data_IF_613070633901
#
_entry.id   IF_613070633901
#
_cell.length_a   1.000
_cell.length_b   1.000
_cell.length_c   1.000
_cell.angle_alpha   90.00
_cell.angle_beta   90.00
_cell.angle_gamma   90.00
#
_symmetry.space_group_name_H-M   'P 1'
#
loop_
_entity.id
_entity.type
_entity.pdbx_description
1 polymer ?
#
# COMPACT_ATOMS: atom_id res chain seq x y z
N UNK A 1 -7.32 -16.54 20.97
CA UNK A 1 -7.00 -16.67 19.55
C UNK A 1 -6.39 -15.34 19.16
N UNK A 2 -4.94 -15.45 18.69
CA UNK A 2 -4.24 -14.24 18.46
C UNK A 2 -5.06 -13.84 17.28
N UNK A 3 -5.18 -12.05 17.38
CA UNK A 3 -5.28 -11.42 16.56
C UNK A 3 -4.23 -11.54 15.01
N UNK A 4 -4.68 -11.19 13.85
CA UNK A 4 -4.02 -11.02 13.17
C UNK A 4 -2.96 -9.73 13.14
N UNK A 5 -1.89 -9.90 13.56
CA UNK A 5 -0.72 -9.15 13.93
C UNK A 5 0.81 -9.12 13.24
N UNK A 6 0.53 -8.13 12.39
CA UNK A 6 2.07 -7.79 11.71
C UNK A 6 2.70 -7.66 13.46
N UNK A 7 4.01 -8.39 12.85
CA UNK A 7 5.37 -7.78 13.29
C UNK A 7 6.25 -6.96 12.84
N UNK A 8 6.82 -5.89 13.84
CA UNK A 8 7.80 -4.92 13.55
C UNK A 8 8.73 -5.20 12.77
N UNK A 9 9.61 -4.40 11.60
CA UNK A 9 11.05 -5.19 11.31
C UNK A 9 12.06 -4.64 12.03
N UNK A 10 12.61 -6.49 12.22
CA UNK A 10 13.78 -6.22 12.82
C UNK A 10 15.01 -4.90 12.52
N UNK A 11 16.11 -4.93 13.52
CA UNK A 11 16.63 -3.87 13.37
C UNK A 11 18.02 -4.33 13.23
N UNK A 12 18.46 -3.96 11.89
CA UNK A 12 19.76 -4.33 11.32
C UNK A 12 20.99 -4.33 11.55
N UNK A 13 21.03 -3.13 12.76
CA UNK A 13 22.23 -2.80 13.13
C UNK A 13 23.17 -3.66 14.36
N UNK A 14 24.08 -3.01 14.39
CA UNK A 14 24.77 -3.58 15.90
C UNK A 14 24.31 -3.80 17.22
N UNK A 15 23.03 -3.29 17.23
CA UNK A 15 22.49 -3.03 18.81
C UNK A 15 21.90 -4.16 19.27
N UNK A 16 22.24 -5.45 18.42
CA UNK A 16 21.67 -6.62 19.41
C UNK A 16 22.42 -7.77 19.12
N UNK A 17 22.87 -9.25 19.45
CA UNK A 17 23.61 -10.17 19.15
C UNK A 17 23.07 -10.88 17.98
N UNK A 18 23.77 -11.61 16.87
CA UNK A 18 23.34 -12.33 16.19
C UNK A 18 22.65 -13.24 16.46
N UNK A 19 22.51 -13.82 17.33
CA UNK A 19 21.61 -15.11 17.64
C UNK A 19 19.86 -14.48 17.72
N UNK A 20 19.55 -12.96 18.99
CA UNK A 20 19.07 -12.81 18.39
C UNK A 20 18.18 -11.89 17.50
N UNK A 21 19.06 -11.12 16.51
CA UNK A 21 18.59 -10.77 15.00
C UNK A 21 17.59 -12.09 14.42
N UNK A 22 18.85 -13.32 14.21
CA UNK A 22 18.66 -14.14 13.43
C UNK A 22 17.13 -14.88 14.25
N UNK A 23 16.69 -15.07 15.62
CA UNK A 23 15.23 -15.02 15.76
C UNK A 23 14.42 -14.01 15.43
N UNK A 24 14.84 -12.53 15.31
CA UNK A 24 13.77 -11.64 14.74
C UNK A 24 13.63 -11.41 13.57
N UNK A 25 14.32 -12.11 12.63
CA UNK A 25 14.36 -12.54 10.90
C UNK A 25 13.36 -13.69 10.74
N UNK A 26 13.66 -14.36 11.30
CA UNK A 26 12.97 -16.11 11.37
C UNK A 26 11.55 -15.79 11.73
N UNK A 27 11.21 -15.11 12.82
CA UNK A 27 10.01 -14.27 13.06
C UNK A 27 9.28 -13.70 12.05
N UNK A 28 9.76 -12.85 11.71
CA UNK A 28 9.48 -11.49 10.28
C UNK A 28 9.37 -12.44 9.21
N UNK A 29 9.52 -13.09 8.70
CA UNK A 29 9.90 -13.97 7.60
C UNK A 29 8.59 -14.68 7.98
N UNK A 30 8.50 -15.74 8.89
CA UNK A 30 7.30 -16.72 9.39
C UNK A 30 6.13 -15.70 9.63
N UNK A 31 5.72 -14.62 10.07
CA UNK A 31 4.65 -13.70 10.11
C UNK A 31 4.80 -13.40 8.88
N UNK A 32 5.33 -12.92 7.86
CA UNK A 32 4.76 -12.09 6.20
C UNK A 32 4.21 -13.98 5.52
N UNK A 33 4.96 -15.01 5.81
CA UNK A 33 4.68 -15.67 5.23
C UNK A 33 3.33 -16.41 5.19
N UNK A 34 2.60 -16.97 6.86
CA UNK A 34 1.58 -16.66 7.40
C UNK A 34 0.13 -15.45 6.54
N UNK A 35 0.68 -14.48 6.64
CA UNK A 35 -0.07 -13.58 6.31
C UNK A 35 -0.56 -13.37 4.64
N UNK A 36 0.48 -13.94 4.24
CA UNK A 36 0.20 -13.87 2.53
C UNK A 36 -0.58 -15.29 2.44
N UNK A 37 -0.26 -16.79 3.45
CA UNK A 37 -1.08 -17.66 3.29
C UNK A 37 -2.58 -17.68 3.84
N UNK A 38 -2.61 -16.66 4.45
CA UNK A 38 -4.07 -16.38 5.48
C UNK A 38 -5.01 -15.64 4.15
N UNK A 39 -4.51 -14.92 3.27
CA UNK A 39 -5.34 -14.13 2.11
C UNK A 39 -5.53 -15.22 1.18
N UNK A 40 -4.14 -15.81 1.15
CA UNK A 40 -4.17 -16.75 -0.57
C UNK A 40 -5.60 -17.70 -0.36
N UNK A 41 -5.52 -18.50 1.15
CA UNK A 41 -6.69 -19.51 1.64
C UNK A 41 -7.54 -19.14 1.61
N UNK A 42 -7.72 -17.68 1.52
CA UNK A 42 -9.39 -17.22 1.43
C UNK A 42 -9.72 -17.40 -0.16
N UNK A 43 -9.41 -17.62 -0.85
CA UNK A 43 -9.85 -17.71 -2.11
C UNK A 43 -10.71 -18.98 -2.00
N UNK A 44 -12.00 -18.97 -2.23
CA UNK A 44 -12.83 -19.90 -2.81
C UNK A 44 -13.16 -20.55 -3.91
N UNK A 45 -12.27 -22.14 -4.25
CA UNK A 45 -12.29 -22.72 -5.68
C UNK A 45 -10.77 -22.58 -6.53
N UNK A 46 -10.92 -23.25 -6.65
CA UNK A 46 -9.51 -23.40 -7.62
C UNK A 46 -9.63 -22.20 -8.97
N UNK A 47 -10.63 -22.46 -9.62
CA UNK A 47 -11.10 -21.47 -10.88
C UNK A 47 -10.27 -19.86 -10.60
N UNK A 48 -10.76 -19.75 -8.91
CA UNK A 48 -10.66 -17.96 -8.70
C UNK A 48 -9.04 -17.82 -8.89
N UNK A 49 -7.75 -18.78 -8.76
CA UNK A 49 -7.07 -18.22 -8.90
C UNK A 49 -6.84 -17.88 -10.21
N UNK A 50 -7.00 -18.53 -10.88
CA UNK A 50 -7.03 -18.24 -12.61
C UNK A 50 -8.11 -17.25 -13.45
N UNK A 51 -8.93 -16.56 -12.12
CA UNK A 51 -9.77 -15.00 -12.44
C UNK A 51 -8.59 -13.89 -12.53
N UNK A 52 -8.77 -13.01 -13.15
CA UNK A 52 -8.98 -11.54 -13.13
C UNK A 52 -9.40 -10.41 -12.37
N UNK A 53 -9.23 -10.12 -11.38
CA UNK A 53 -10.15 -9.72 -10.71
C UNK A 53 -10.40 -7.79 -10.96
N UNK A 54 -8.91 -7.34 -11.69
CA UNK A 54 -8.97 -6.08 -12.10
C UNK A 54 -8.21 -6.40 -13.83
N UNK A 55 -8.97 -5.69 -14.66
CA UNK A 55 -8.42 -5.87 -16.28
C UNK A 55 -6.91 -5.27 -16.44
N UNK A 56 -6.31 -4.49 -15.56
CA UNK A 56 -4.92 -4.03 -15.50
C UNK A 56 -3.98 -5.07 -14.50
N UNK A 57 -4.16 -6.17 -14.15
CA UNK A 57 -3.35 -6.47 -12.94
C UNK A 57 -3.54 -8.74 -13.70
N UNK A 58 -2.38 -9.11 -13.21
CA UNK A 58 -2.35 -10.32 -13.29
C UNK A 58 -3.10 -11.29 -12.86
N UNK A 59 -3.94 -12.29 -13.66
CA UNK A 59 -4.15 -13.04 -13.13
C UNK A 59 -3.94 -13.84 -11.05
N UNK A 60 -4.85 -14.34 -10.25
CA UNK A 60 -4.83 -14.70 -9.00
C UNK A 60 -3.50 -15.58 -8.37
N UNK A 61 -3.24 -16.27 -9.61
CA UNK A 61 -2.39 -17.67 -9.63
C UNK A 61 -0.65 -17.06 -9.89
N UNK A 62 -0.91 -15.69 -10.64
CA UNK A 62 0.62 -14.84 -10.81
C UNK A 62 0.97 -14.75 -8.88
N UNK A 63 0.35 -13.90 -8.65
CA UNK A 63 0.53 -13.35 -7.26
C UNK A 63 0.56 -14.82 -6.10
N UNK A 64 0.31 -15.50 -6.33
CA UNK A 64 0.61 -17.15 -5.41
C UNK A 64 2.00 -16.84 -5.71
N UNK A 65 2.10 -17.37 -7.32
CA UNK A 65 3.66 -17.82 -7.35
C UNK A 65 4.78 -16.79 -7.07
N UNK A 66 4.50 -15.58 -6.94
CA UNK A 66 5.48 -14.14 -7.64
C UNK A 66 6.56 -14.15 -6.04
N UNK A 67 5.98 -13.80 -5.51
CA UNK A 67 6.21 -13.25 -3.52
C UNK A 67 7.58 -15.12 -3.66
N UNK A 68 7.00 -15.77 -3.77
CA UNK A 68 8.31 -17.15 -3.48
C UNK A 68 9.08 -17.11 -4.64
N UNK A 69 8.80 -16.53 -5.86
CA UNK A 69 9.75 -16.35 -6.98
C UNK A 69 10.97 -15.28 -6.82
N UNK A 70 10.63 -14.47 -5.85
CA UNK A 70 11.38 -13.43 -5.97
C UNK A 70 11.94 -13.32 -4.93
N UNK A 71 12.30 -14.45 -4.16
CA UNK A 71 12.99 -14.82 -3.35
C UNK A 71 14.07 -15.78 -3.78
N UNK A 72 13.86 -16.57 -4.27
CA UNK A 72 14.77 -17.53 -5.21
C UNK A 72 15.71 -16.26 -6.37
N UNK A 73 14.77 -15.55 -7.08
CA UNK A 73 15.83 -14.99 -8.42
C UNK A 73 16.72 -13.94 -7.52
N UNK A 74 16.46 -12.86 -6.19
CA UNK A 74 17.12 -11.93 -5.55
C UNK A 74 18.56 -13.02 -5.04
N UNK A 75 17.97 -13.82 -4.16
CA UNK A 75 19.11 -14.84 -3.19
C UNK A 75 20.37 -15.47 -4.00
N UNK A 76 19.41 -16.07 -5.63
CA UNK A 76 20.63 -16.47 -6.74
C UNK A 76 21.68 -14.84 -7.32
N UNK A 77 20.95 -13.95 -7.29
CA UNK A 77 22.31 -12.88 -7.44
C UNK A 77 23.21 -12.38 -6.83
N UNK A 78 22.71 -12.81 -5.84
CA UNK A 78 24.00 -12.32 -4.22
C UNK A 78 25.17 -14.00 -3.86
N UNK A 79 24.63 -15.21 -4.72
CA UNK A 79 25.16 -16.15 -3.97
C UNK A 79 24.80 -16.72 -2.90
N UNK A 80 23.60 -16.47 -2.47
CA UNK A 80 23.53 -16.87 -1.42
C UNK A 80 22.58 -18.29 -1.74
N UNK A 81 21.99 -18.60 -2.68
CA UNK A 81 21.86 -19.94 -3.07
C UNK A 81 22.21 -19.74 -4.27
N UNK A 82 22.61 -21.39 -4.85
CA UNK A 82 23.37 -21.60 -5.57
C UNK A 82 22.89 -22.18 -6.58
N UNK A 83 21.65 -23.13 -6.71
CA UNK A 83 20.56 -23.25 -7.37
C UNK A 83 19.47 -22.66 -7.46
N UNK A 84 18.75 -22.80 -8.65
CA UNK A 84 17.32 -21.99 -9.16
C UNK A 84 16.47 -23.92 -8.24
N UNK A 85 15.66 -23.65 -8.57
CA UNK A 85 14.56 -24.95 -7.64
C UNK A 85 13.86 -25.07 -8.86
N UNK A 86 12.67 -24.16 -9.56
CA UNK A 86 12.08 -24.40 -11.14
C UNK A 86 12.65 -23.15 -12.37
N UNK A 87 13.58 -23.22 -12.89
CA UNK A 87 14.23 -21.76 -13.74
C UNK A 87 12.52 -21.87 -14.58
N UNK A 88 11.68 -22.21 -14.67
CA UNK A 88 10.60 -21.82 -16.07
C UNK A 88 9.81 -21.03 -15.20
N UNK A 89 9.41 -21.39 -13.17
CA UNK A 89 8.47 -20.36 -12.67
C UNK A 89 9.27 -19.50 -11.96
N UNK A 90 10.40 -19.47 -12.21
CA UNK A 90 11.12 -17.91 -11.64
C UNK A 90 11.33 -17.20 -12.85
N UNK A 91 11.00 -17.61 -14.11
CA UNK A 91 11.06 -16.47 -15.27
C UNK A 91 9.61 -16.52 -14.88
N UNK A 92 8.62 -16.88 -15.08
CA UNK A 92 7.08 -16.77 -15.44
C UNK A 92 6.49 -15.79 -14.55
N UNK A 93 7.34 -16.51 -13.23
CA UNK A 93 6.68 -15.12 -12.39
C UNK A 93 7.13 -13.98 -12.01
N UNK A 94 8.10 -13.81 -12.21
CA UNK A 94 8.93 -12.50 -12.07
C UNK A 94 8.50 -11.58 -13.30
N UNK A 95 7.83 -11.77 -13.96
CA UNK A 95 7.07 -10.63 -15.42
C UNK A 95 6.06 -9.74 -14.41
N UNK A 96 6.32 -8.43 -13.89
CA UNK A 96 5.69 -7.88 -13.29
C UNK A 96 5.14 -7.25 -14.36
N UNK A 97 3.97 -6.71 -14.16
CA UNK A 97 3.13 -5.76 -15.34
C UNK A 97 2.43 -4.23 -14.71
N UNK A 98 2.11 -3.17 -15.77
CA UNK A 98 1.53 -2.08 -15.17
C UNK A 98 0.88 -1.58 -16.38
N UNK A 99 0.23 -2.13 -16.90
CA UNK A 99 -0.37 -1.88 -18.02
C UNK A 99 -1.14 -0.53 -18.32
N UNK A 100 -1.19 0.17 -19.23
CA UNK A 100 -1.95 1.58 -19.18
C UNK A 100 -3.83 1.36 -19.51
N UNK A 101 -3.86 0.49 -20.57
CA UNK A 101 -5.12 -0.06 -20.87
C UNK A 101 -4.99 -1.67 -21.10
N UNK A 102 -5.97 -2.59 -20.48
CA UNK A 102 -6.75 -4.00 -20.37
C UNK A 102 -5.76 -4.58 -21.97
N UNK A 103 -6.03 -4.19 -22.50
CA UNK A 103 -5.42 -5.21 -24.11
C UNK A 103 -3.77 -5.01 -23.85
N UNK A 104 -3.21 -4.15 -23.21
CA UNK A 104 -1.64 -4.32 -23.16
C UNK A 104 -1.70 -5.28 -22.57
N UNK A 105 -2.38 -5.91 -21.34
CA UNK A 105 -2.32 -6.98 -20.07
C UNK A 105 -2.53 -8.76 -21.22
N UNK A 106 -3.43 -7.96 -21.54
CA UNK A 106 -4.00 -9.46 -22.57
C UNK A 106 -2.99 -10.37 -23.28
N UNK A 107 -2.55 -9.32 -24.29
CA UNK A 107 -1.34 -9.01 -25.25
C UNK A 107 0.61 -9.83 -24.65
N UNK A 108 0.45 -9.10 -23.41
CA UNK A 108 1.39 -9.81 -22.67
C UNK A 108 1.17 -11.24 -22.05
N UNK A 109 -0.35 -11.31 -21.65
CA UNK A 109 -0.35 -13.33 -20.83
C UNK A 109 -1.01 -13.90 -22.07
N UNK A 110 -1.12 -13.61 -23.08
CA UNK A 110 -1.37 -14.06 -24.26
C UNK A 110 -1.04 -16.17 -24.58
N UNK A 111 -0.21 -16.14 -24.33
CA UNK A 111 0.49 -17.39 -24.30
C UNK A 111 1.07 -17.50 -23.07
N UNK A 112 0.85 -17.58 -21.98
CA UNK A 112 1.52 -17.99 -20.60
C UNK A 112 0.52 -18.84 -20.37
N UNK A 113 0.77 -20.21 -20.36
CA UNK A 113 0.18 -21.58 -19.80
C UNK A 113 0.74 -21.64 -17.96
N UNK A 114 -0.53 -20.84 -17.59
CA UNK A 114 -0.86 -20.87 -16.26
C UNK A 114 0.16 -22.36 -15.46
N UNK A 115 0.56 -22.56 -14.17
CA UNK A 115 0.79 -23.89 -13.53
C UNK A 115 -0.52 -24.51 -13.00
N UNK A 116 -1.11 -25.77 -13.08
CA UNK A 116 -1.63 -26.40 -11.87
C UNK A 116 -1.60 -25.51 -10.26
N UNK A 117 -2.72 -25.24 -9.63
CA UNK A 117 -2.70 -24.80 -8.32
C UNK A 117 -1.61 -25.35 -7.49
N UNK A 118 -1.88 -26.87 -7.71
CA UNK A 118 -1.16 -27.26 -6.40
C UNK A 118 -0.27 -27.41 -6.51
N UNK A 119 0.90 -27.44 -8.05
CA UNK A 119 2.21 -27.61 -7.76
C UNK A 119 2.83 -26.07 -7.80
N UNK A 120 2.19 -24.78 -8.08
CA UNK A 120 2.48 -23.82 -7.47
C UNK A 120 2.42 -23.67 -5.55
N UNK A 121 1.49 -23.82 -5.47
CA UNK A 121 1.42 -24.51 -3.96
C UNK A 121 2.43 -25.38 -3.18
N UNK A 122 3.04 -26.67 -3.83
CA UNK A 122 4.08 -27.20 -3.23
C UNK A 122 5.52 -26.76 -4.10
N UNK A 123 5.77 -25.88 -4.36
CA UNK A 123 6.65 -24.61 -5.36
C UNK A 123 6.87 -23.42 -3.73
N UNK A 124 5.97 -23.20 -3.35
CA UNK A 124 5.78 -22.22 -2.04
C UNK A 124 6.33 -22.67 -0.91
N UNK A 125 5.68 -24.00 -0.98
CA UNK A 125 6.39 -25.29 0.23
C UNK A 125 8.07 -25.10 0.89
N UNK A 126 8.15 -25.86 -0.71
CA UNK A 126 9.54 -25.77 -0.66
C UNK A 126 10.62 -24.38 -0.62
N UNK A 127 10.49 -24.00 -1.48
CA UNK A 127 10.70 -22.13 -0.64
C UNK A 127 10.85 -21.61 0.15
N UNK A 128 9.86 -21.81 1.20
CA UNK A 128 9.62 -21.44 2.63
C UNK A 128 10.36 -22.52 3.02
N UNK A 129 10.58 -23.63 2.94
CA UNK A 129 11.60 -24.64 3.47
C UNK A 129 13.42 -23.96 3.11
N UNK A 130 13.30 -23.51 2.32
CA UNK A 130 14.46 -23.25 1.30
C UNK A 130 15.13 -21.73 2.66
N UNK A 131 14.06 -20.86 2.27
CA UNK A 131 14.46 -19.36 3.37
C UNK A 131 14.33 -19.59 4.86
N UNK A 132 14.18 -20.53 5.46
CA UNK A 132 13.97 -20.97 6.57
C UNK A 132 15.61 -21.77 7.17
N UNK A 133 15.89 -22.87 6.31
CA UNK A 133 17.52 -23.19 6.34
C UNK A 133 18.40 -22.10 6.17
N UNK A 134 18.23 -21.26 5.11
CA UNK A 134 18.88 -19.67 4.42
C UNK A 134 19.11 -19.09 6.03
N UNK A 135 18.10 -18.63 6.48
CA UNK A 135 18.35 -17.92 7.77
C UNK A 135 18.93 -18.60 8.92
N UNK A 136 18.41 -19.73 9.28
CA UNK A 136 19.18 -20.00 10.31
C UNK A 136 20.76 -20.76 10.17
N UNK A 137 21.32 -20.85 8.73
CA UNK A 137 22.55 -21.16 8.43
C UNK A 137 23.60 -20.23 8.12
N UNK A 138 23.26 -19.00 7.66
CA UNK A 138 23.68 -18.20 7.25
C UNK A 138 24.34 -17.27 8.41
N UNK A 139 25.72 -17.14 8.48
CA UNK A 139 26.83 -16.33 9.12
C UNK A 139 25.66 -15.21 8.99
N UNK A 140 25.54 -14.21 10.65
CA UNK A 140 25.40 -12.62 10.47
C UNK A 140 26.27 -11.85 10.76
N UNK A 141 27.04 -10.92 10.32
CA UNK A 141 27.80 -10.13 9.92
C UNK A 141 26.72 -9.23 10.29
N UNK A 142 27.28 -7.87 11.06
CA UNK A 142 26.39 -6.78 11.84
C UNK A 142 27.49 -5.93 11.14
N UNK A 143 26.91 -4.64 10.97
CA UNK A 143 25.31 -4.33 10.43
C UNK A 143 25.41 -4.87 9.00
N UNK A 144 23.75 -5.30 8.54
CA UNK A 144 23.52 -5.46 7.54
C UNK A 144 22.26 -3.64 6.68
N UNK A 145 23.74 -4.05 5.84
CA UNK A 145 23.08 -2.40 4.91
C UNK A 145 23.43 -3.07 3.25
N UNK A 146 22.87 -1.78 2.66
CA UNK A 146 22.38 -2.33 1.34
C UNK A 146 23.22 -3.10 0.34
N UNK A 147 24.57 -2.57 0.97
CA UNK A 147 25.82 -3.78 0.27
C UNK A 147 25.67 -5.17 1.07
N UNK A 148 25.32 -5.57 1.73
CA UNK A 148 25.25 -6.72 2.37
C UNK A 148 24.58 -7.69 1.60
N UNK A 149 24.70 -9.27 1.25
CA UNK A 149 24.19 -9.99 0.39
C UNK A 149 22.93 -10.65 1.66
N UNK A 150 22.43 -10.57 2.62
CA UNK A 150 21.35 -10.60 3.16
C UNK A 150 20.25 -9.12 2.93
N UNK A 151 20.95 -8.58 2.54
CA UNK A 151 19.92 -7.34 2.02
C UNK A 151 18.89 -7.73 1.07
N UNK A 152 19.33 -8.48 0.25
CA UNK A 152 18.68 -9.62 -0.98
C UNK A 152 17.52 -10.10 -0.03
N UNK A 153 17.92 -11.01 1.41
CA UNK A 153 16.58 -11.41 1.67
C UNK A 153 15.84 -10.78 2.20
N UNK A 154 16.17 -9.23 3.02
CA UNK A 154 15.34 -8.60 3.65
C UNK A 154 14.14 -7.74 2.84
N UNK A 155 15.08 -7.43 1.41
CA UNK A 155 14.14 -7.20 -0.22
C UNK A 155 12.94 -8.48 -0.26
N UNK A 156 13.19 -9.53 -0.33
CA UNK A 156 12.35 -10.73 -0.51
C UNK A 156 11.26 -10.41 0.67
N UNK A 157 11.35 -10.40 2.07
CA UNK A 157 10.60 -10.11 2.78
C UNK A 157 9.66 -9.37 2.54
N UNK A 158 9.99 -7.54 2.92
CA UNK A 158 9.53 -6.64 2.48
C UNK A 158 8.78 -6.82 0.85
N UNK A 159 9.37 -6.95 -0.05
CA UNK A 159 8.51 -7.19 -1.17
C UNK A 159 7.42 -8.11 -1.19
N UNK A 160 7.42 -9.39 -0.40
CA UNK A 160 6.00 -10.29 -0.56
C UNK A 160 5.27 -9.87 0.46
N UNK A 161 5.23 -8.62 1.44
CA UNK A 161 4.56 -7.61 2.04
C UNK A 161 3.83 -6.27 1.51
N UNK A 162 4.39 -5.77 0.63
CA UNK A 162 3.81 -5.04 -0.66
C UNK A 162 3.20 -6.33 -1.96
N UNK A 163 3.12 -6.91 -1.46
CA UNK A 163 2.29 -8.12 -2.18
C UNK A 163 0.48 -8.98 -1.59
N UNK A 164 1.21 -8.73 -0.06
CA UNK A 164 0.24 -8.76 0.60
C UNK A 164 -1.65 -7.92 0.69
N UNK A 165 -0.56 -6.45 0.64
CA UNK A 165 -1.73 -5.08 0.42
C UNK A 165 -1.64 -5.33 -1.32
N UNK A 166 -0.81 -5.93 -1.83
CA UNK A 166 -1.43 -5.95 -3.24
C UNK A 166 -2.73 -6.49 -3.37
N UNK A 167 -2.44 -7.82 -2.93
CA UNK A 167 -3.82 -9.34 -3.09
C UNK A 167 -4.73 -8.92 -2.88
N UNK A 168 -4.66 -8.13 -1.66
CA UNK A 168 -5.93 -7.66 -0.08
C UNK A 168 -6.81 -6.32 -1.30
N UNK A 169 -6.25 -5.53 -2.21
CA UNK A 169 -6.82 -4.98 -3.00
C UNK A 169 -7.67 -5.65 -4.11
N UNK A 170 -6.86 -6.49 -4.79
CA UNK A 170 -7.47 -7.65 -5.92
C UNK A 170 -8.56 -8.42 -5.35
N UNK A 171 -8.29 -8.97 -4.62
CA UNK A 171 -9.71 -9.75 -3.74
C UNK A 171 -10.48 -9.10 -3.32
N UNK A 172 -10.56 -7.73 -3.24
CA UNK A 172 -11.49 -7.06 -2.71
C UNK A 172 -12.28 -6.87 -3.84
N UNK A 173 -11.99 -6.69 -4.72
CA UNK A 173 -12.63 -6.54 -6.41
C UNK A 173 -13.33 -8.02 -6.82
N UNK A 174 -12.84 -9.14 -6.29
CA UNK A 174 -14.00 -10.54 -6.43
C UNK A 174 -15.48 -10.07 -5.81
N UNK A 175 -16.18 -11.11 -6.44
CA UNK A 175 -17.55 -11.17 -5.63
C UNK A 175 -17.27 -11.54 -4.38
N UNK A 176 -17.91 -11.56 -3.44
CA UNK A 176 -18.36 -12.00 -1.91
C UNK A 176 -17.96 -13.22 -1.82
N UNK A 177 -19.27 -14.20 -2.66
CA UNK A 177 -19.12 -15.84 -2.51
C UNK A 177 -16.82 -16.39 -3.09
N UNK A 178 -17.01 -16.00 -3.94
CA UNK A 178 -15.23 -16.54 -4.15
C UNK A 178 -14.31 -16.18 -2.86
N UNK A 179 -14.91 -15.91 -1.67
CA UNK A 179 -13.82 -15.66 -0.32
C UNK A 179 -14.91 -16.03 0.47
N UNK A 180 -14.00 -16.56 1.37
CA UNK A 180 -14.01 -16.74 2.65
C UNK A 180 -13.55 -15.94 3.92
N UNK A 181 -14.21 -15.37 4.72
CA UNK A 181 -13.67 -14.61 5.98
C UNK A 181 -12.86 -15.40 6.65
N UNK A 182 -11.20 -15.05 6.78
CA UNK A 182 -11.01 -15.97 8.07
C UNK A 182 -11.45 -15.76 9.40
N UNK A 183 -11.66 -16.98 10.43
CA UNK A 183 -12.10 -16.66 11.88
C UNK A 183 -11.52 -15.47 12.41
N UNK A 184 -10.56 -15.25 12.43
CA UNK A 184 -9.61 -13.87 13.17
C UNK A 184 -10.00 -12.54 12.46
N UNK A 185 -10.55 -12.16 11.34
CA UNK A 185 -10.61 -11.28 10.39
C UNK A 185 -11.61 -9.96 10.83
N UNK A 186 -11.21 -9.19 11.84
CA UNK A 186 -11.71 -8.42 12.49
C UNK A 186 -11.97 -7.02 11.95
N UNK A 187 -13.15 -6.62 11.71
CA UNK A 187 -13.43 -5.35 10.75
C UNK A 187 -13.79 -4.45 12.79
N UNK A 188 -13.57 -2.87 11.79
CA UNK A 188 -13.31 -1.97 12.80
C UNK A 188 -15.05 -1.35 12.86
N UNK A 189 -15.41 -1.13 13.96
CA UNK A 189 -16.48 -0.88 14.30
C UNK A 189 -17.23 0.19 13.50
N UNK A 190 -18.30 0.45 12.87
CA UNK A 190 -18.70 2.21 12.39
C UNK A 190 -19.79 2.76 13.99
N UNK A 191 -19.47 3.79 14.26
CA UNK A 191 -20.20 5.23 15.14
C UNK A 191 -21.34 5.93 14.80
N UNK A 192 -21.47 5.72 13.31
CA UNK A 192 -22.51 6.82 12.64
C UNK A 192 -22.33 7.45 11.83
N UNK A 193 -22.33 8.78 11.40
CA UNK A 193 -22.19 9.89 10.84
C UNK A 193 -21.14 10.81 11.79
N UNK A 194 -20.31 11.37 11.41
CA UNK A 194 -19.66 12.64 11.67
C UNK A 194 -19.66 13.88 10.89
N UNK A 195 -20.33 14.45 11.50
CA UNK A 195 -20.63 16.03 11.27
C UNK A 195 -19.70 16.99 11.69
N UNK A 196 -18.89 17.47 10.52
CA UNK A 196 -18.61 18.52 10.35
C UNK A 196 -16.86 18.46 10.58
N UNK A 197 -16.28 18.20 9.32
CA UNK A 197 -14.40 18.12 9.14
C UNK A 197 -14.17 19.67 9.40
N UNK A 198 -13.52 19.86 10.60
CA UNK A 198 -12.96 21.19 10.85
C UNK A 198 -11.36 21.43 10.22
N UNK A 199 -11.06 22.27 9.40
CA UNK A 199 -9.92 22.73 9.02
C UNK A 199 -9.13 23.17 10.41
N UNK A 200 -7.83 22.80 10.16
CA UNK A 200 -7.15 22.65 11.51
C UNK A 200 -5.32 23.62 10.54
N UNK A 201 -5.43 24.58 11.25
CA UNK A 201 -3.76 25.33 10.87
C UNK A 201 -2.90 24.53 11.20
N UNK A 202 -1.98 24.48 10.27
CA UNK A 202 -1.05 23.74 10.60
C UNK A 202 0.46 24.71 10.04
N UNK A 203 1.37 24.96 11.47
CA UNK A 203 2.46 26.08 11.38
C UNK A 203 3.48 25.53 10.57
N UNK A 204 3.42 26.58 9.42
CA UNK A 204 4.88 26.67 8.52
C UNK A 204 6.64 25.87 9.57
N UNK A 205 7.18 25.07 8.41
CA UNK A 205 8.21 24.97 9.27
C UNK A 205 9.15 24.26 8.00
N UNK A 206 10.74 24.05 7.92
CA UNK A 206 11.63 23.08 7.21
C UNK A 206 11.59 22.01 7.38
N UNK A 207 10.85 21.33 6.55
CA UNK A 207 11.02 19.40 6.29
C UNK A 207 11.94 18.95 5.49
N UNK A 208 12.62 17.88 6.20
CA UNK A 208 13.63 16.79 5.72
C UNK A 208 13.27 15.59 5.31
N UNK A 209 13.05 15.40 3.75
CA UNK A 209 12.89 13.75 3.28
C UNK A 209 14.15 13.43 2.82
N UNK A 210 13.77 11.93 3.24
CA UNK A 210 15.27 11.32 3.01
C UNK A 210 15.24 10.24 4.33
N UNK A 211 15.05 8.54 3.69
CA UNK A 211 15.64 8.28 4.79
C UNK A 211 17.72 8.03 5.11
N UNK A 212 17.68 8.24 6.54
CA UNK A 212 19.22 8.01 6.95
C UNK A 212 19.95 6.29 6.23
N UNK A 213 21.49 6.44 5.53
CA UNK A 213 21.83 5.56 4.95
C UNK A 213 22.30 4.20 5.93
N UNK A 214 22.47 4.96 7.50
CA UNK A 214 22.31 4.00 8.45
C UNK A 214 21.36 3.93 9.43
N UNK A 215 19.98 3.87 9.01
CA UNK A 215 18.74 3.70 9.64
C UNK A 215 18.85 2.34 9.51
N UNK A 216 18.25 1.66 10.97
CA UNK A 216 18.74 0.22 11.27
C UNK A 216 17.85 -0.57 10.62
N UNK A 217 16.77 -0.50 9.94
CA UNK A 217 15.78 -1.30 9.10
C UNK A 217 16.03 -1.39 7.70
N UNK A 218 15.75 -2.62 6.55
CA UNK A 218 15.33 -2.32 5.11
C UNK A 218 14.62 -0.96 4.77
N UNK A 219 15.09 -0.33 3.89
CA UNK A 219 14.52 0.74 3.00
C UNK A 219 14.37 0.57 1.65
N UNK A 220 13.95 0.78 0.80
CA UNK A 220 13.90 0.83 -0.99
C UNK A 220 14.50 2.29 -1.13
N UNK A 221 15.25 2.15 -2.30
CA UNK A 221 15.99 2.76 -3.00
C UNK A 221 15.65 4.34 -3.49
N UNK A 222 13.93 3.95 -3.24
CA UNK A 222 13.43 5.79 -3.57
C UNK A 222 13.26 6.33 -2.05
N UNK A 223 13.82 5.80 -1.02
CA UNK A 223 13.43 6.10 0.52
C UNK A 223 15.04 6.93 0.39
N UNK A 224 16.00 6.62 -0.37
CA UNK A 224 17.01 7.22 0.06
C UNK A 224 17.73 8.76 -0.81
N UNK A 225 18.72 9.46 -0.63
CA UNK A 225 19.04 10.61 -0.93
C UNK A 225 18.34 12.12 0.08
N UNK A 226 17.99 12.87 -0.48
CA UNK A 226 17.96 14.26 0.69
C UNK A 226 17.27 15.12 0.00
N UNK A 227 15.91 15.87 0.62
CA UNK A 227 15.19 17.08 0.04
C UNK A 227 15.44 17.60 1.89
N UNK A 228 15.17 19.19 1.14
CA UNK A 228 14.67 20.35 2.10
C UNK A 228 14.20 21.19 1.72
N UNK A 229 12.50 21.54 2.52
CA UNK A 229 11.43 22.10 1.75
C UNK A 229 11.18 22.91 2.96
N UNK A 230 11.03 24.49 2.38
CA UNK A 230 10.56 25.10 3.36
C UNK A 230 9.24 25.33 2.94
N UNK A 231 8.34 24.89 4.10
CA UNK A 231 6.50 24.77 3.43
C UNK A 231 6.31 25.72 4.54
N UNK A 232 5.16 26.91 4.38
CA UNK A 232 3.91 27.93 4.28
C UNK A 232 3.14 27.17 5.35
N UNK A 233 2.86 27.90 6.03
CA UNK A 233 1.69 28.01 7.02
C UNK A 233 0.27 27.65 6.09
N UNK A 234 -0.55 26.70 6.22
CA UNK A 234 -1.81 25.93 5.79
C UNK A 234 -2.81 25.44 6.75
N UNK A 235 -3.92 25.37 6.26
CA UNK A 235 -5.48 24.92 6.71
C UNK A 235 -5.22 22.76 6.47
N UNK A 236 -5.81 22.44 7.13
CA UNK A 236 -5.57 20.76 6.89
C UNK A 236 -7.04 20.61 7.24
N UNK A 237 -7.73 19.63 7.03
CA UNK A 237 -9.15 18.91 7.61
C UNK A 237 -8.76 17.94 8.93
N UNK A 238 -9.20 18.13 9.77
CA UNK A 238 -9.01 17.16 10.57
C UNK A 238 -8.64 15.78 10.32
N UNK A 239 -10.17 15.35 9.79
CA UNK A 239 -9.83 13.90 9.31
C UNK A 239 -9.86 14.09 7.69
N UNK A 240 -9.58 12.59 7.33
CA UNK A 240 -9.49 12.04 6.06
C UNK A 240 -11.13 12.38 5.52
N UNK A 241 -10.63 12.60 4.38
CA UNK A 241 -12.55 12.67 3.87
C UNK A 241 -13.88 11.17 3.87
N UNK A 242 -14.70 11.68 4.87
CA UNK A 242 -15.65 10.64 5.12
C UNK A 242 -16.73 10.12 4.09
N UNK A 243 -17.12 8.87 4.00
CA UNK A 243 -17.75 8.49 3.00
C UNK A 243 -19.15 9.10 2.78
N UNK A 244 -19.45 10.26 4.01
CA UNK A 244 -20.99 10.72 4.35
C UNK A 244 -19.97 12.35 3.64
N UNK A 245 -19.02 12.48 3.75
CA UNK A 245 -18.79 13.76 2.87
C UNK A 245 -18.84 13.39 1.47
N UNK A 246 -18.01 12.23 1.11
CA UNK A 246 -18.17 12.32 -0.34
C UNK A 246 -19.31 11.73 -0.91
N UNK A 247 -20.51 11.21 0.35
CA UNK A 247 -21.73 11.01 -0.66
C UNK A 247 -22.29 12.15 -1.05
N UNK A 248 -22.27 13.52 -0.17
CA UNK A 248 -22.55 15.05 -0.65
C UNK A 248 -22.11 14.95 -2.01
N UNK A 249 -20.66 15.04 -2.29
CA UNK A 249 -20.00 14.89 -3.61
C UNK A 249 -20.65 13.74 -4.99
N UNK A 250 -21.15 13.01 -4.33
CA UNK A 250 -21.34 11.93 -5.43
C UNK A 250 -23.47 12.72 -5.75
N UNK A 251 -23.81 13.05 -4.44
CA UNK A 251 -25.18 13.24 -4.77
C UNK A 251 -25.68 14.84 -5.55
N UNK A 252 -25.03 15.50 -5.26
CA UNK A 252 -24.50 16.45 -5.83
C UNK A 252 -24.17 16.60 -7.73
N UNK A 253 -24.29 15.63 -7.91
CA UNK A 253 -24.42 15.32 -9.46
C UNK A 253 -22.42 15.98 -10.44
N UNK A 254 -21.95 15.68 -9.16
CA UNK A 254 -20.49 15.98 -9.92
C UNK A 254 -19.76 14.88 -10.85
N UNK A 255 -20.62 13.49 -10.79
CA UNK A 255 -19.93 12.18 -11.45
C UNK A 255 -20.52 12.74 -12.99
N UNK A 256 -21.40 13.68 -13.02
CA UNK A 256 -22.08 13.81 -14.27
C UNK A 256 -22.04 15.26 -14.94
N UNK A 257 -20.70 16.16 -14.28
CA UNK A 257 -20.15 17.54 -14.45
C UNK A 257 -19.04 17.46 -14.63
N UNK A 258 -18.78 17.50 -16.32
CA UNK A 258 -17.21 17.62 -16.26
C UNK A 258 -16.71 18.62 -15.87
N UNK A 259 -17.10 20.24 -15.43
CA UNK A 259 -16.23 21.18 -15.30
C UNK A 259 -15.22 20.92 -13.44
N UNK A 260 -15.75 19.73 -13.17
CA UNK A 260 -14.84 19.34 -11.60
C UNK A 260 -13.80 18.42 -12.44
N UNK A 261 -13.48 18.31 -13.55
CA UNK A 261 -12.76 16.83 -13.87
C UNK A 261 -11.80 17.93 -15.03
N UNK A 262 -10.74 17.09 -15.09
CA UNK A 262 -9.94 17.04 -16.12
C UNK A 262 -9.95 16.50 -17.35
N UNK A 263 -10.10 17.27 -18.53
CA UNK A 263 -10.18 16.47 -19.89
C UNK A 263 -9.83 15.08 -19.69
N UNK A 264 -8.33 14.57 -19.38
CA UNK A 264 -7.72 12.87 -19.03
C UNK A 264 -8.93 12.30 -17.98
N UNK A 265 -8.77 12.58 -17.07
CA UNK A 265 -9.90 12.29 -15.87
C UNK A 265 -11.52 12.27 -16.01
N UNK A 266 -12.12 13.26 -17.05
CA UNK A 266 -13.38 13.27 -17.48
C UNK A 266 -13.55 11.76 -18.65
N UNK A 267 -12.55 11.79 -19.98
CA UNK A 267 -12.14 10.88 -20.46
C UNK A 267 -12.71 9.17 -19.65
N UNK A 268 -10.93 8.73 -19.32
CA UNK A 268 -11.53 7.76 -18.68
C UNK A 268 -12.75 7.66 -17.93
N UNK A 269 -13.26 8.00 -16.72
CA UNK A 269 -14.56 7.95 -15.92
C UNK A 269 -15.43 7.82 -17.09
N UNK A 270 -15.86 8.74 -18.02
CA UNK A 270 -16.65 8.19 -19.47
C UNK A 270 -16.89 6.66 -20.17
N UNK A 271 -15.13 6.53 -20.61
CA UNK A 271 -14.93 5.51 -21.13
C UNK A 271 -15.22 4.25 -19.94
N UNK A 272 -15.16 4.20 -18.85
CA UNK A 272 -15.10 3.15 -17.93
C UNK A 272 -16.63 2.90 -17.18
N UNK A 273 -17.37 4.20 -17.83
CA UNK A 273 -18.38 4.46 -16.76
C UNK A 273 -18.82 4.30 -15.43
N UNK A 274 -17.72 5.29 -14.84
CA UNK A 274 -17.71 5.40 -13.06
C UNK A 274 -18.43 6.52 -13.26
N UNK A 275 -19.49 6.12 -12.01
CA UNK A 275 -20.49 6.81 -11.09
C UNK A 275 -20.52 6.72 -9.73
N UNK A 276 -19.27 6.58 -9.05
CA UNK A 276 -19.29 6.56 -7.71
C UNK A 276 -17.76 5.56 -7.46
N UNK A 277 -17.52 5.95 -6.03
CA UNK A 277 -16.42 5.07 -5.89
C UNK A 277 -16.63 3.35 -6.16
N UNK A 278 -14.93 2.76 -6.35
CA UNK A 278 -15.25 1.28 -6.55
C UNK A 278 -15.72 0.27 -6.14
N UNK A 279 -15.96 0.47 -4.45
CA UNK A 279 -16.41 0.16 -3.40
C UNK A 279 -17.59 0.20 -2.84
N UNK A 280 -18.07 0.96 -3.37
CA UNK A 280 -19.44 1.21 -3.23
C UNK A 280 -20.57 0.70 -3.83
N UNK A 281 -21.48 -0.18 -3.74
CA UNK A 281 -21.97 -1.32 -3.94
C UNK A 281 -23.73 -0.22 -4.20
N UNK A 282 -24.28 0.24 -5.12
CA UNK A 282 -25.24 0.78 -5.62
C UNK A 282 -26.92 -0.14 -4.72
N UNK A 283 -27.39 0.28 -4.09
CA UNK A 283 -28.20 -0.38 -3.14
C UNK A 283 -29.80 0.85 -3.46
N UNK A 284 -30.94 0.31 -3.05
CA UNK A 284 -32.02 0.90 -3.68
C UNK A 284 -32.17 1.88 -2.59
N UNK A 285 -32.03 3.40 -3.29
CA UNK A 285 -31.70 4.21 -2.88
C UNK A 285 -30.56 5.22 -2.04
N UNK A 286 -29.37 4.48 -2.07
CA UNK A 286 -28.18 4.27 -1.29
C UNK A 286 -27.13 3.47 -1.70
N UNK A 287 -25.71 3.17 -1.09
CA UNK A 287 -24.99 2.44 -1.26
C UNK A 287 -24.89 1.08 0.02
N UNK A 288 -24.46 0.29 -0.03
CA UNK A 288 -23.67 -0.47 0.36
C UNK A 288 -22.07 -0.74 0.49
N UNK A 289 -21.12 -1.22 1.35
CA UNK A 289 -19.43 -1.04 1.10
C UNK A 289 -19.57 -2.30 0.68
N UNK A 290 -18.28 -2.76 -0.41
CA UNK A 290 -17.47 -3.75 -0.45
C UNK A 290 -16.53 -3.85 0.65
N UNK A 291 -16.52 -4.55 1.92
CA UNK A 291 -15.41 -4.90 2.76
C UNK A 291 -14.52 -5.64 2.10
N UNK A 292 -13.54 -5.88 2.91
CA UNK A 292 -12.94 -7.69 2.35
C UNK A 292 -12.87 -8.84 1.91
N UNK A 293 -13.95 -9.21 2.78
CA UNK A 293 -14.88 -10.28 2.58
C UNK A 293 -16.06 -10.54 2.73
N UNK A 294 -17.01 -8.84 2.97
CA UNK A 294 -18.43 -8.76 3.07
C UNK A 294 -18.90 -7.31 2.52
N UNK A 295 -20.07 -7.26 2.10
CA UNK A 295 -20.84 -6.38 2.30
C UNK A 295 -21.64 -6.11 3.02
N UNK A 296 -21.61 -4.69 3.58
CA UNK A 296 -22.18 -4.26 4.68
C UNK A 296 -22.71 -2.71 4.72
N UNK A 297 -23.61 -2.48 5.30
CA UNK A 297 -23.89 -0.81 5.32
C UNK A 297 -22.75 0.46 4.91
N UNK A 298 -23.25 1.22 4.43
CA UNK A 298 -21.67 2.12 3.53
C UNK A 298 -21.57 2.84 5.15
N UNK A 299 -20.51 2.23 5.99
CA UNK A 299 -19.83 3.42 6.98
C UNK A 299 -19.63 4.75 6.82
N UNK A 300 -20.56 5.31 7.28
CA UNK A 300 -20.36 6.99 6.81
C UNK A 300 -18.98 7.59 7.10
N UNK A 301 -18.60 7.30 8.74
CA UNK A 301 -17.89 8.18 9.35
C UNK A 301 -15.97 7.12 8.86
N UNK A 302 -16.43 6.46 8.23
CA UNK A 302 -15.10 5.86 7.70
C UNK A 302 -14.34 6.64 6.56
N UNK A 303 -13.47 7.16 6.41
CA UNK A 303 -12.43 7.70 5.09
C UNK A 303 -13.11 6.82 4.03
N UNK A 304 -13.38 8.21 2.88
CA UNK A 304 -13.56 7.47 1.67
C UNK A 304 -12.19 6.47 0.49
N UNK A 305 -12.65 5.34 -0.06
CA UNK A 305 -11.49 5.41 -0.63
C UNK A 305 -11.54 4.87 -2.55
N UNK A 306 -10.91 5.95 -2.75
CA UNK A 306 -10.65 6.44 -4.13
C UNK A 306 -9.99 6.48 -4.93
N UNK A 307 -9.87 6.58 -6.00
CA UNK A 307 -8.83 6.59 -7.15
C UNK A 307 -8.16 8.38 -6.67
N UNK A 308 -6.96 8.78 -7.43
CA UNK A 308 -6.50 9.90 -7.59
C UNK A 308 -7.25 11.26 -8.12
N UNK A 309 -8.32 10.34 -9.61
CA UNK A 309 -8.96 11.40 -10.50
C UNK A 309 -10.15 11.75 -9.71
N UNK A 310 -10.77 10.86 -8.85
CA UNK A 310 -12.04 10.95 -8.24
C UNK A 310 -11.67 12.20 -6.79
N UNK A 311 -10.29 12.20 -6.28
CA UNK A 311 -9.58 12.85 -5.10
C UNK A 311 -9.89 14.43 -5.66
N UNK A 312 -8.90 14.64 -6.77
CA UNK A 312 -8.89 15.92 -7.30
C UNK A 312 -10.31 16.42 -7.78
N UNK A 313 -11.56 15.63 -8.35
CA UNK A 313 -12.47 16.01 -8.29
C UNK A 313 -13.32 16.72 -7.30
N UNK A 314 -13.07 16.11 -6.06
CA UNK A 314 -13.45 16.41 -5.13
C UNK A 314 -13.15 17.65 -4.73
N UNK A 315 -11.27 17.61 -4.74
CA UNK A 315 -11.20 19.39 -4.31
C UNK A 315 -11.52 20.13 -5.22
N UNK A 316 -11.58 19.77 -6.50
CA UNK A 316 -12.09 21.15 -7.61
C UNK A 316 -13.55 21.48 -7.14
N UNK A 317 -14.34 20.37 -6.60
CA UNK A 317 -15.97 20.81 -6.44
C UNK A 317 -15.89 21.36 -4.99
N UNK A 318 -15.24 20.95 -3.97
CA UNK A 318 -15.28 22.32 -2.62
C UNK A 318 -14.45 23.58 -2.83
N UNK A 319 -13.75 23.71 -4.68
CA UNK A 319 -13.59 25.17 -4.89
C UNK A 319 -12.06 25.07 -5.20
N UNK A 320 -11.56 26.25 -5.63
CA UNK A 320 -10.66 26.93 -6.18
C UNK A 320 -9.33 26.76 -5.64
N UNK A 321 -9.58 26.71 -4.35
CA UNK A 321 -8.06 27.07 -2.86
C UNK A 321 -8.31 25.44 -2.48
N UNK A 322 -9.28 24.10 -2.49
CA UNK A 322 -8.65 23.14 -1.67
C UNK A 322 -8.37 22.26 -3.03
N UNK A 323 -7.12 21.71 -2.48
CA UNK A 323 -6.17 20.40 -2.68
C UNK A 323 -6.04 19.70 -2.21
N UNK A 324 -4.96 18.70 -2.69
CA UNK A 324 -4.42 17.45 -2.12
C UNK A 324 -3.18 18.22 -1.06
N UNK A 325 -2.55 17.51 -0.13
CA UNK A 325 -1.35 18.05 0.38
C UNK A 325 -0.11 17.13 -0.70
N UNK A 326 1.16 18.44 -0.40
CA UNK A 326 1.89 18.38 -1.24
C UNK A 326 2.63 17.21 -0.08
N UNK A 327 3.80 16.68 -0.57
CA UNK A 327 5.05 15.27 0.31
C UNK A 327 5.32 15.98 1.30
N UNK A 328 5.85 17.19 1.16
CA UNK A 328 6.00 18.27 1.63
C UNK A 328 5.34 18.80 3.01
N UNK A 329 4.24 19.39 2.78
CA UNK A 329 3.26 19.58 3.78
C UNK A 329 2.58 18.35 4.49
N UNK A 330 2.71 17.16 3.96
CA UNK A 330 2.00 15.97 4.31
C UNK A 330 3.28 15.56 5.60
N UNK A 331 4.52 15.16 4.86
CA UNK A 331 5.91 15.14 6.19
C UNK A 331 5.59 16.04 7.35
N UNK A 332 5.55 17.37 7.38
CA UNK A 332 5.28 18.57 7.89
C UNK A 332 4.00 18.08 9.21
N UNK A 333 3.12 17.99 8.85
CA UNK A 333 1.78 17.85 9.05
C UNK A 333 2.29 16.45 10.12
N UNK A 334 2.88 15.71 9.66
CA UNK A 334 2.93 14.46 10.16
C UNK A 334 3.79 14.42 11.23
N UNK A 335 5.17 14.39 11.02
CA UNK A 335 5.95 14.42 11.73
C UNK A 335 6.97 15.55 12.45
N UNK A 336 6.51 16.85 11.82
CA UNK A 336 7.26 17.98 12.33
C UNK A 336 9.09 18.18 11.87
N UNK A 337 9.48 18.33 13.18
CA UNK A 337 10.95 18.72 13.00
C UNK A 337 12.06 17.08 13.30
N UNK A 338 11.10 16.21 12.73
CA UNK A 338 11.66 14.49 12.99
C UNK A 338 10.97 13.94 14.46
N UNK A 339 9.91 13.85 14.59
CA UNK A 339 9.37 12.62 15.70
C UNK A 339 8.98 11.80 14.96
N UNK A 340 9.47 10.61 15.53
CA UNK A 340 9.28 9.54 14.79
C UNK A 340 7.88 8.98 15.92
N UNK A 341 6.95 8.17 15.35
CA UNK A 341 5.69 7.85 15.42
C UNK A 341 5.55 6.21 15.20
N UNK A 342 4.72 5.63 16.97
CA UNK A 342 4.99 4.11 16.11
C UNK A 342 3.97 3.75 15.99
N UNK A 343 4.12 2.86 14.68
CA UNK A 343 3.09 2.29 13.85
C UNK A 343 1.37 1.89 14.70
N UNK A 344 1.56 1.13 15.82
CA UNK A 344 0.61 0.78 16.85
C UNK A 344 -0.18 1.79 16.98
N UNK A 345 -0.08 2.90 17.35
CA UNK A 345 -0.96 4.46 17.21
C UNK A 345 -1.92 4.63 16.45
N UNK A 346 -1.85 3.91 15.40
CA UNK A 346 -2.51 4.25 13.79
C UNK A 346 -3.02 2.39 13.87
N UNK A 347 -4.25 3.27 12.26
CA UNK A 347 -4.68 1.64 12.09
C UNK A 347 -3.72 1.42 10.92
N UNK A 348 -2.93 0.33 11.43
CA UNK A 348 -1.91 0.46 10.23
C UNK A 348 -1.61 -1.52 11.20
N UNK A 349 -0.84 -2.72 9.97
CA UNK A 349 -0.67 -4.05 10.66
C UNK A 349 -1.64 -4.10 11.16
N UNK A 350 -2.57 -4.98 10.13
CA UNK A 350 -4.19 -5.04 10.77
C UNK A 350 -4.81 -5.27 12.05
N UNK A 351 -4.24 -3.86 12.16
CA UNK A 351 -5.03 -3.65 13.25
C UNK A 351 -6.54 -3.71 13.75
N UNK A 352 -7.29 -3.75 12.67
CA UNK A 352 -8.02 -3.82 11.90
C UNK A 352 -8.10 -4.02 10.37
N UNK A 353 -9.42 -5.44 9.98
CA UNK A 353 -9.32 -5.85 8.59
C UNK A 353 -9.89 -4.82 7.80
N UNK A 354 -9.86 -3.09 8.07
CA UNK A 354 -10.91 -2.67 7.57
C UNK A 354 -10.52 -1.07 7.43
N UNK A 355 -10.35 0.02 7.24
CA UNK A 355 -10.45 1.29 7.63
C UNK A 355 -11.20 1.44 8.63
N UNK A 356 -11.09 2.43 9.59
CA UNK A 356 -11.86 2.59 11.06
C UNK A 356 -12.60 4.21 10.98
N UNK A 357 -13.26 4.42 11.61
CA UNK A 357 -14.19 5.85 11.66
C UNK A 357 -12.89 6.41 12.17
N UNK A 358 -12.72 7.63 11.31
CA UNK A 358 -12.13 9.13 11.73
C UNK A 358 -12.05 9.29 12.55
N UNK A 359 -11.11 9.46 13.49
CA UNK A 359 -10.88 10.11 14.85
C UNK A 359 -11.21 9.25 15.79
N UNK A 360 -11.18 7.93 15.76
CA UNK A 360 -11.70 6.98 16.28
C UNK A 360 -10.24 5.99 17.22
N UNK A 361 -8.93 6.04 16.93
CA UNK A 361 -7.90 6.13 18.07
C UNK A 361 -7.43 7.33 18.34
N UNK A 362 -7.80 7.94 19.72
CA UNK A 362 -6.80 8.71 19.86
C UNK A 362 -5.90 8.78 20.04
N UNK A 363 -4.88 8.11 19.99
CA UNK A 363 -3.29 7.80 19.80
C UNK A 363 -3.06 8.58 18.61
N UNK A 364 -3.70 8.33 17.34
CA UNK A 364 -3.70 8.88 16.05
C UNK A 364 -3.67 10.58 16.46
N UNK A 365 -3.65 11.25 16.82
CA UNK A 365 -3.73 12.51 17.05
C UNK A 365 -2.49 13.15 17.20
N UNK A 366 -2.00 13.84 16.25
CA UNK A 366 -1.14 14.47 16.42
C UNK A 366 -1.10 16.04 17.60
N UNK A 367 0.08 16.63 17.22
CA UNK A 367 -0.38 18.29 17.97
C UNK A 367 -0.53 18.87 17.64
N UNK A 368 -0.95 19.58 16.26
CA UNK A 368 -1.80 20.16 15.69
C UNK A 368 -3.53 19.40 15.69
N UNK A 369 -3.67 18.68 16.29
CA UNK A 369 -4.60 18.29 16.50
C UNK A 369 -5.77 17.14 15.12
N UNK A 370 -4.68 16.79 13.90
CA UNK A 370 -5.14 16.19 12.73
C UNK A 370 -5.28 14.46 13.68
N UNK A 371 -6.06 14.03 12.85
CA UNK A 371 -5.81 12.35 12.98
C UNK A 371 -5.73 11.56 11.69
N UNK A 372 -5.60 10.25 12.16
CA UNK A 372 -5.26 9.58 10.94
C UNK A 372 -4.01 10.03 9.95
N UNK A 373 -3.22 10.48 9.86
CA UNK A 373 -1.49 11.12 9.54
C UNK A 373 -1.32 9.86 8.94
N UNK A 374 -1.65 8.56 9.43
CA UNK A 374 -0.79 7.27 9.04
C UNK A 374 -1.88 6.40 9.22
N UNK A 375 -2.10 5.34 8.52
CA UNK A 375 -2.75 4.18 8.60
C UNK A 375 -4.41 4.72 7.91
N UNK A 376 -5.33 3.47 8.28
CA UNK A 376 -6.60 3.58 7.73
C UNK A 376 -6.04 3.56 6.21
N UNK A 377 -6.14 4.80 5.34
CA UNK A 377 -5.72 4.37 3.63
C UNK A 377 -4.31 5.00 3.91
N UNK A 378 -4.33 5.22 2.42
CA UNK A 378 -2.91 5.87 1.84
C UNK A 378 -3.67 7.48 1.45
N UNK A 379 -2.52 8.79 1.67
CA UNK A 379 -3.17 9.92 1.15
C UNK A 379 -2.84 9.92 0.21
N UNK A 380 -3.47 10.45 -1.04
CA UNK A 380 -2.81 10.79 -2.11
C UNK A 380 -2.42 12.29 -2.55
N UNK A 381 -1.69 12.65 -2.93
CA UNK A 381 -0.89 13.49 -2.74
C UNK A 381 -0.86 14.33 -4.22
N UNK A 382 -0.74 15.90 -4.43
CA UNK A 382 -0.13 16.40 -5.30
C UNK A 382 1.07 16.00 -6.00
N UNK A 383 1.76 15.41 -5.80
CA UNK A 383 3.02 15.28 -6.42
C UNK A 383 2.95 13.86 -7.33
N UNK A 384 3.59 14.05 -8.51
CA UNK A 384 3.97 12.89 -9.09
C UNK A 384 5.19 12.20 -8.73
N UNK A 385 5.65 11.17 -8.76
CA UNK A 385 6.60 10.53 -7.83
C UNK A 385 7.85 11.09 -8.64
N UNK A 386 9.03 11.13 -7.67
CA UNK A 386 9.92 12.18 -8.56
C UNK A 386 11.46 11.57 -7.64
N UNK A 387 12.68 11.95 -7.44
CA UNK A 387 13.72 11.14 -6.70
C UNK A 387 14.30 12.27 -6.21
N UNK A 388 14.55 11.66 -4.95
CA UNK A 388 15.36 12.64 -3.79
C UNK A 388 16.33 13.05 -4.60
N UNK A 389 17.34 14.00 -3.79
CA UNK A 389 18.69 14.55 -4.29
C UNK A 389 19.39 13.00 -4.14
N UNK A 390 20.47 12.81 -5.03
CA UNK A 390 21.54 11.78 -4.47
C UNK A 390 20.95 9.98 -4.60
N UNK A 391 19.74 9.71 -5.48
CA UNK A 391 18.91 8.42 -5.66
C UNK A 391 19.81 8.00 -6.18
N UNK A 392 19.92 6.74 -6.13
CA UNK A 392 20.57 5.77 -7.19
C UNK A 392 19.59 4.38 -7.06
N UNK A 393 19.23 3.79 -7.91
CA UNK A 393 18.56 2.54 -8.21
C UNK A 393 19.46 1.59 -6.84
N UNK A 394 19.38 0.25 -6.67
CA UNK A 394 19.90 -0.66 -5.78
C UNK A 394 19.71 -1.39 -7.29
N UNK A 395 20.85 -2.17 -7.13
CA UNK A 395 21.53 -3.32 -7.98
C UNK A 395 20.45 -4.52 -8.54
N UNK A 396 20.54 -4.81 -7.27
CA UNK A 396 18.84 -6.07 -6.97
C UNK A 396 17.92 -5.94 -7.47
N UNK A 397 17.73 -4.63 -7.54
CA UNK A 397 15.96 -4.23 -8.31
C UNK A 397 15.93 -2.70 -9.14
N UNK A 398 16.88 -3.02 -10.00
CA UNK A 398 17.26 -1.70 -10.70
C UNK A 398 15.74 -0.94 -11.35
N UNK A 399 14.82 -1.58 -11.51
CA UNK A 399 13.84 -1.63 -12.05
C UNK A 399 12.10 -0.96 -11.10
N UNK A 400 12.87 -1.10 -9.96
CA UNK A 400 11.62 -0.68 -8.63
C UNK A 400 11.19 0.46 -8.37
N UNK A 401 11.89 1.74 -8.66
CA UNK A 401 11.50 3.10 -8.78
C UNK A 401 11.54 4.22 -9.88
N UNK A 402 12.75 3.64 -10.58
CA UNK A 402 13.14 4.85 -11.37
C UNK A 402 12.48 4.54 -12.66
N UNK A 403 11.74 3.72 -13.68
CA UNK A 403 10.83 3.52 -14.47
C UNK A 403 9.62 4.33 -14.32
N UNK A 404 9.28 4.89 -12.92
CA UNK A 404 8.05 5.71 -12.33
C UNK A 404 8.24 7.02 -11.98
N UNK A 405 9.62 7.24 -12.41
CA UNK A 405 9.58 8.76 -12.39
C UNK A 405 9.23 9.61 -13.43
N UNK A 406 7.63 9.80 -13.63
CA UNK A 406 7.22 10.75 -14.57
C UNK A 406 6.34 11.08 -14.17
N UNK A 407 5.25 11.98 -15.07
CA UNK A 407 3.97 12.48 -14.90
C UNK A 407 2.61 11.84 -14.85
N UNK A 408 2.90 10.16 -14.84
CA UNK A 408 2.04 9.39 -14.74
C UNK A 408 1.31 8.86 -13.57
N UNK A 409 2.73 8.85 -12.69
CA UNK A 409 2.29 8.13 -11.23
C UNK A 409 2.73 9.38 -10.08
N UNK A 410 1.24 9.18 -9.30
CA UNK A 410 1.13 9.92 -8.44
C UNK A 410 1.35 9.55 -7.36
N UNK A 411 2.19 10.37 -5.95
CA UNK A 411 2.27 9.74 -5.00
C UNK A 411 1.07 9.52 -4.02
N UNK A 412 1.47 8.77 -3.05
CA UNK A 412 0.77 8.69 -1.72
C UNK A 412 1.54 8.12 -0.56
N UNK A 413 0.95 8.45 0.76
CA UNK A 413 2.12 8.24 1.96
C UNK A 413 1.06 7.77 3.17
N UNK A 414 1.45 7.11 4.12
CA UNK A 414 0.94 6.94 5.13
C UNK A 414 0.70 5.55 5.72
N UNK A 415 0.21 4.65 5.02
CA UNK A 415 0.02 3.38 4.83
C UNK A 415 -1.35 3.14 4.81
N UNK A 416 -1.98 1.90 4.53
CA UNK A 416 -3.75 1.81 4.79
C UNK A 416 -3.73 0.60 6.10
N UNK A 417 -4.69 0.72 6.58
CA UNK A 417 -5.03 -0.74 7.88
C UNK A 417 -4.34 -1.99 7.23
N UNK A 418 -3.94 -2.40 6.14
CA UNK A 418 -3.49 -3.47 5.72
C UNK A 418 -1.73 -3.20 5.76
N UNK A 419 -1.20 -2.22 5.65
CA UNK A 419 -0.02 -2.12 5.18
C UNK A 419 0.68 -2.22 6.06
N UNK A 420 1.74 -3.27 6.15
CA UNK A 420 2.62 -3.60 6.82
C UNK A 420 4.38 -3.64 7.00
N UNK A 421 5.12 -3.85 7.45
CA UNK A 421 6.27 -4.16 7.60
C UNK A 421 7.12 -2.54 7.37
N UNK A 422 8.42 -2.67 6.70
CA UNK A 422 8.84 -1.12 6.03
C UNK A 422 7.98 -0.38 5.51
N UNK A 423 7.20 -1.07 4.87
CA UNK A 423 6.21 0.11 4.18
C UNK A 423 5.13 1.32 4.94
N UNK A 424 5.19 0.03 6.18
CA UNK A 424 4.23 1.05 7.79
C UNK A 424 5.25 1.64 8.26
N UNK A 425 6.59 2.32 7.36
CA UNK A 425 7.38 3.45 8.20
C UNK A 425 7.62 4.58 7.77
N UNK A 426 7.82 5.60 8.63
CA UNK A 426 7.60 7.33 7.80
C UNK A 426 8.39 7.61 6.54
N UNK A 427 9.20 6.71 6.36
CA UNK A 427 10.02 6.65 4.93
C UNK A 427 9.37 5.75 3.75
N UNK A 428 8.63 5.59 3.13
CA UNK A 428 7.92 4.55 2.50
C UNK A 428 7.05 5.75 1.76
N UNK A 429 7.34 5.94 0.56
CA UNK A 429 6.92 6.12 -0.71
C UNK A 429 6.29 5.31 -1.42
N UNK A 430 4.78 5.69 -1.99
CA UNK A 430 4.57 4.76 -2.92
C UNK A 430 3.96 5.69 -3.77
N UNK A 431 3.69 4.96 -5.36
CA UNK A 431 3.10 5.89 -5.99
C UNK A 431 2.18 4.77 -7.12
N UNK A 432 1.37 5.22 -7.49
CA UNK A 432 0.24 4.65 -8.59
C UNK A 432 -0.03 5.11 -9.83
N UNK A 433 -0.21 4.97 -11.21
CA UNK A 433 -1.07 5.77 -11.46
C UNK A 433 -2.74 5.96 -11.37
N UNK A 434 -2.95 7.46 -11.73
CA UNK A 434 -4.12 7.77 -11.26
C UNK A 434 -5.57 7.38 -10.95
N UNK A 435 -5.45 6.95 -12.09
CA UNK A 435 -6.61 5.71 -11.93
C UNK A 435 -7.16 4.78 -11.49
N UNK A 436 -5.82 3.85 -10.56
CA UNK A 436 -5.70 2.61 -10.32
C UNK A 436 -6.20 2.91 -8.93
N UNK A 437 -7.05 1.81 -8.42
CA UNK A 437 -7.30 2.02 -7.16
C UNK A 437 -6.96 1.28 -6.13
N UNK A 438 -6.37 1.41 -5.27
CA UNK A 438 -5.48 1.22 -4.04
C UNK A 438 -6.94 1.65 -2.60
N UNK A 439 -5.78 1.03 -1.60
CA UNK A 439 -6.32 1.06 -0.43
C UNK A 439 -6.39 2.45 0.00
N UNK A 440 -6.68 3.91 -0.75
CA UNK A 440 -6.38 5.11 -0.69
C UNK A 440 -7.33 5.68 -0.79
N UNK A 441 -7.27 7.34 -0.08
CA UNK A 441 -8.19 7.97 0.05
C UNK A 441 -7.48 9.67 -0.11
N UNK A 442 -7.91 10.51 0.73
CA UNK A 442 -7.50 11.45 0.51
C UNK A 442 -7.73 12.86 2.15
N UNK A 443 -7.25 13.81 2.50
CA UNK A 443 -6.92 14.70 3.22
C UNK A 443 -6.91 15.95 2.17
N UNK A 444 -7.82 17.39 2.34
CA UNK A 444 -7.80 18.23 1.84
C UNK A 444 -6.82 19.20 2.39
N UNK A 445 -6.83 20.04 1.71
CA UNK A 445 -5.76 21.77 2.24
C UNK A 445 -6.39 22.71 1.41
N UNK A 446 -5.97 23.88 2.58
CA UNK A 446 -6.30 25.03 1.68
C UNK A 446 -5.37 26.16 2.50
N UNK A 447 -4.77 26.82 1.19
CA UNK A 447 -3.52 28.06 2.00
C UNK A 447 -4.45 29.09 1.92
N UNK A 448 -3.76 29.86 3.18
CA UNK A 448 -4.18 30.75 3.95
C UNK A 448 -4.28 32.10 2.78
N UNK A 449 -5.35 32.90 2.62
CA UNK A 449 -5.45 34.26 1.82
C UNK A 449 -4.49 35.38 2.30
#
# INVERSE_FOLDING_TARGET
MNSLKSINPPKLNSSQTNNRLRQDILDYFNNAWQLEDILMNSLVGEETFYSNPDPLRNPLIFYLGHSAVFYINKLIRVELLEKRLNPDYEILFELGVDPEIPEELDQAIAHINWPNLEDVWQYREKVYQIILDLIEKTPLNLPIHQNHPLWALMMGIEHQRIHIETSSMLFRQLPVEKLKRPSNWEYAPTNGEILGNEMIEVAGGVVKIGKPADYPTFGWDIEYGDRQVEVSSFVASKYLITNSEFLEFVKSGCYENQDYWTQESWHWKTENNIKHPKFWIPENGGYKYRAMFDEIDLPLDWPVEVNHYEAMAYCSWKGENTRLMSEAEYNLATYGNGKEVEADNYNLNFKFGSPSPVGFLETAKNESGLYDLRGNVWEWLTDNLNPLSGYKTHQLYEDYSAPFFDTRHNMMLGGCWITNGTEALKYYRNWFRPNFYQHAGFRIVQTEK
#
